data_IF_535391937087
#
_entry.id   IF_535391937087
#
_cell.length_a   1.000
_cell.length_b   1.000
_cell.length_c   1.000
_cell.angle_alpha   90.00
_cell.angle_beta   90.00
_cell.angle_gamma   90.00
#
_symmetry.space_group_name_H-M   'P 1'
#
loop_
_entity.id
_entity.type
_entity.pdbx_description
1 polymer ?
#
# COMPACT_ATOMS: atom_id res chain seq x y z
N UNK A 1 10.15 -52.22 47.42
CA UNK A 1 9.27 -51.66 46.14
C UNK A 1 9.86 -50.17 45.79
N UNK A 2 10.46 -50.01 44.44
CA UNK A 2 10.99 -48.48 44.25
C UNK A 2 10.17 -47.53 44.36
N UNK A 3 10.31 -46.16 44.57
CA UNK A 3 9.62 -45.28 44.17
C UNK A 3 9.66 -44.41 42.41
N UNK A 4 8.66 -44.43 42.03
CA UNK A 4 8.58 -43.86 40.50
C UNK A 4 9.01 -42.11 40.60
N UNK A 5 9.62 -41.94 40.23
CA UNK A 5 9.42 -40.34 40.12
C UNK A 5 9.51 -40.21 38.46
N UNK A 6 8.26 -39.07 38.48
CA UNK A 6 7.64 -38.58 36.80
C UNK A 6 8.18 -37.29 36.77
N UNK A 7 9.19 -37.34 36.26
CA UNK A 7 9.56 -35.79 35.21
C UNK A 7 8.69 -35.07 34.51
N UNK A 8 8.22 -34.10 34.99
CA UNK A 8 7.20 -33.93 34.40
C UNK A 8 8.30 -32.38 33.49
N UNK A 9 8.28 -32.73 32.08
CA UNK A 9 9.00 -32.06 30.98
C UNK A 9 8.08 -30.81 30.88
N UNK A 10 8.44 -29.83 31.24
CA UNK A 10 7.91 -28.25 31.10
C UNK A 10 8.78 -27.62 29.67
N UNK A 11 8.02 -27.81 28.48
CA UNK A 11 8.40 -27.28 27.08
C UNK A 11 8.02 -25.47 27.20
N UNK A 12 9.60 -25.33 27.58
CA UNK A 12 8.86 -24.30 27.14
C UNK A 12 8.80 -23.45 25.75
N UNK A 13 7.40 -23.14 25.86
CA UNK A 13 7.01 -22.52 24.30
C UNK A 13 7.87 -21.57 24.63
N UNK A 14 8.67 -21.18 23.74
CA UNK A 14 9.46 -19.80 22.92
C UNK A 14 8.35 -18.71 22.60
N UNK A 15 7.56 -18.23 22.93
CA UNK A 15 6.41 -17.15 22.31
C UNK A 15 7.63 -15.96 21.92
N UNK A 16 7.94 -16.41 20.34
CA UNK A 16 8.53 -14.63 20.11
C UNK A 16 8.00 -13.57 19.59
N UNK A 17 7.60 -12.85 20.94
CA UNK A 17 7.18 -11.86 20.99
C UNK A 17 8.04 -11.21 19.36
N UNK A 18 6.59 -10.51 18.63
CA UNK A 18 7.02 -9.55 17.31
C UNK A 18 7.40 -8.83 17.91
N UNK A 19 8.80 -7.62 17.25
CA UNK A 19 9.13 -6.66 17.82
C UNK A 19 8.24 -5.46 17.63
N UNK A 20 8.03 -4.72 18.91
CA UNK A 20 7.01 -3.25 18.78
C UNK A 20 7.31 -2.94 17.93
N UNK A 21 6.16 -2.28 17.45
CA UNK A 21 6.57 -1.02 16.42
C UNK A 21 7.27 -0.37 17.37
N UNK A 22 8.56 0.35 16.93
CA UNK A 22 9.26 1.10 18.26
C UNK A 22 9.45 2.26 16.98
N UNK A 23 8.96 2.37 15.65
CA UNK A 23 9.14 3.79 14.78
C UNK A 23 8.19 4.49 14.98
N UNK A 24 8.24 5.75 15.17
CA UNK A 24 7.35 7.05 14.75
C UNK A 24 7.27 7.29 12.66
N UNK A 25 6.16 7.84 12.14
CA UNK A 25 6.34 8.64 11.09
C UNK A 25 7.29 9.28 11.29
N UNK A 26 7.61 10.14 12.24
CA UNK A 26 8.38 11.43 12.60
C UNK A 26 10.20 10.92 12.49
N UNK A 27 10.69 9.41 12.79
CA UNK A 27 11.66 8.92 12.58
C UNK A 27 11.90 8.56 11.21
N UNK A 28 11.46 8.26 9.92
CA UNK A 28 12.12 8.32 9.07
C UNK A 28 12.69 8.98 8.35
N UNK A 29 13.83 8.62 7.50
CA UNK A 29 14.76 9.14 7.20
C UNK A 29 14.52 9.78 5.86
N UNK A 30 14.55 11.30 5.75
CA UNK A 30 14.09 12.14 4.37
C UNK A 30 15.28 11.87 3.27
N UNK A 31 14.37 12.20 1.55
CA UNK A 31 15.40 11.55 0.54
C UNK A 31 14.93 10.40 -0.07
N UNK A 32 14.65 10.15 -1.30
CA UNK A 32 14.73 8.52 -2.14
C UNK A 32 15.34 7.34 -1.44
N UNK A 33 14.26 6.66 -1.26
CA UNK A 33 14.47 5.06 -0.57
C UNK A 33 15.46 5.27 0.43
N UNK A 34 14.85 6.29 1.66
CA UNK A 34 15.51 6.39 2.95
C UNK A 34 14.76 5.51 3.76
N UNK A 35 15.66 4.79 4.73
CA UNK A 35 14.90 4.02 5.60
C UNK A 35 13.80 4.39 6.80
N UNK A 36 13.12 3.96 7.06
CA UNK A 36 11.76 3.92 8.13
C UNK A 36 12.41 4.13 9.33
N UNK A 37 13.38 3.56 9.73
CA UNK A 37 14.19 3.26 11.23
C UNK A 37 12.87 2.53 12.26
N UNK A 38 12.43 1.88 11.30
CA UNK A 38 11.53 1.08 12.63
C UNK A 38 10.11 1.05 12.69
N UNK A 39 9.87 2.20 11.36
CA UNK A 39 8.55 3.17 11.54
C UNK A 39 8.04 1.37 10.80
N UNK A 40 6.36 0.91 10.48
CA UNK A 40 6.03 -0.46 9.88
C UNK A 40 4.53 0.54 9.31
N UNK A 41 4.09 0.43 7.86
CA UNK A 41 3.07 1.16 7.78
C UNK A 41 1.86 0.34 8.31
N UNK A 42 0.81 1.13 8.71
CA UNK A 42 -0.24 0.55 9.72
C UNK A 42 -0.31 0.08 10.73
N UNK A 43 -1.22 0.02 11.43
CA UNK A 43 -1.17 -0.63 12.77
C UNK A 43 -0.90 -2.23 12.60
N UNK A 44 -0.91 -2.70 13.73
CA UNK A 44 0.40 -4.28 13.59
C UNK A 44 -1.48 -5.73 13.24
N UNK A 45 -2.46 -4.97 13.26
CA UNK A 45 -3.93 -5.70 12.93
C UNK A 45 -3.80 -5.91 11.98
N UNK A 46 -3.35 -4.80 10.81
CA UNK A 46 -4.02 -4.53 9.71
C UNK A 46 -3.32 -6.11 8.80
N UNK A 47 -4.41 -6.13 7.67
CA UNK A 47 -4.21 -7.13 6.34
C UNK A 47 -2.43 -6.92 6.09
N UNK A 48 -1.83 -6.79 5.87
CA UNK A 48 -0.48 -6.12 5.59
C UNK A 48 0.23 -6.81 6.62
N UNK A 49 0.38 -6.62 8.14
CA UNK A 49 0.66 -6.69 9.00
C UNK A 49 0.90 -7.93 10.00
N UNK A 50 -0.43 -8.34 9.62
CA UNK A 50 -1.26 -9.64 10.38
C UNK A 50 -0.32 -11.06 9.98
N UNK A 51 -0.01 -11.64 11.36
CA UNK A 51 0.71 -12.81 10.99
C UNK A 51 -0.23 -13.83 11.20
N UNK A 52 -0.36 -14.52 9.95
CA UNK A 52 -0.89 -15.09 8.91
C UNK A 52 -0.21 -16.66 8.93
N UNK A 53 1.14 -17.43 9.44
CA UNK A 53 1.50 -18.28 9.77
C UNK A 53 0.44 -19.61 9.80
N UNK A 54 -0.54 -19.71 10.76
CA UNK A 54 -1.19 -20.48 11.45
C UNK A 54 -2.54 -20.21 10.62
N UNK A 55 -2.58 -19.33 9.72
CA UNK A 55 -4.26 -19.10 8.86
C UNK A 55 -4.80 -20.31 8.16
N UNK A 56 -6.35 -20.45 8.34
CA UNK A 56 -6.66 -21.50 7.59
C UNK A 56 -6.30 -21.71 5.79
N UNK A 57 -6.04 -22.99 5.30
CA UNK A 57 -5.74 -22.59 3.86
C UNK A 57 -7.07 -23.26 3.25
N UNK A 58 -7.19 -22.16 2.28
CA UNK A 58 -8.32 -22.64 1.39
C UNK A 58 -8.70 -23.94 0.39
N UNK A 59 -9.98 -24.40 0.60
CA UNK A 59 -10.11 -25.79 0.12
C UNK A 59 -9.65 -26.23 -1.47
N UNK A 60 -9.62 -25.05 -2.21
CA UNK A 60 -9.01 -24.84 -3.62
C UNK A 60 -7.70 -24.81 -3.60
N UNK A 61 -6.73 -24.28 -2.78
CA UNK A 61 -5.26 -23.82 -2.81
C UNK A 61 -4.78 -24.87 -3.87
N UNK A 62 -5.09 -26.18 -3.63
CA UNK A 62 -4.07 -27.20 -4.68
C UNK A 62 -4.75 -26.68 -6.01
N UNK A 63 -5.53 -26.71 -6.20
CA UNK A 63 -6.20 -26.63 -8.02
C UNK A 63 -6.05 -25.23 -8.38
N UNK A 64 -6.12 -23.66 -7.13
CA UNK A 64 -5.61 -22.65 -7.61
C UNK A 64 -3.89 -22.79 -8.11
N UNK A 65 -3.00 -22.91 -7.52
CA UNK A 65 -1.46 -23.31 -7.42
C UNK A 65 -1.22 -23.91 -8.75
N UNK A 66 -1.92 -24.83 -9.21
CA UNK A 66 -1.66 -25.89 -10.40
C UNK A 66 -2.33 -24.71 -11.69
N UNK A 67 -3.38 -24.36 -11.24
CA UNK A 67 -3.79 -23.22 -12.26
C UNK A 67 -2.73 -21.80 -12.48
N UNK A 68 -2.12 -21.09 -11.35
CA UNK A 68 -1.03 -20.57 -11.63
C UNK A 68 0.27 -20.67 -12.42
N UNK A 69 0.68 -22.65 -12.48
CA UNK A 69 1.33 -23.18 -12.96
C UNK A 69 2.43 -23.28 -11.66
N UNK A 70 2.11 -24.64 -10.56
CA UNK A 70 2.76 -24.95 -9.72
C UNK A 70 4.51 -25.16 -9.52
N UNK A 71 4.82 -25.20 -11.16
CA UNK A 71 6.71 -24.87 -11.14
C UNK A 71 7.17 -23.27 -11.68
N UNK A 72 6.31 -22.46 -11.80
CA UNK A 72 6.39 -21.37 -12.06
C UNK A 72 7.01 -20.28 -10.54
N UNK A 73 7.98 -20.57 -10.87
CA UNK A 73 9.04 -19.84 -9.99
C UNK A 73 8.76 -18.36 -9.21
N UNK A 74 9.13 -17.50 -8.04
CA UNK A 74 9.31 -16.73 -7.47
C UNK A 74 9.93 -16.00 -7.93
N UNK A 75 9.64 -14.30 -8.59
CA UNK A 75 10.53 -13.59 -9.49
C UNK A 75 10.89 -12.42 -8.57
N UNK A 76 11.97 -12.18 -8.14
CA UNK A 76 12.00 -10.75 -7.75
C UNK A 76 11.96 -10.00 -8.93
N UNK A 77 11.30 -9.12 -8.93
CA UNK A 77 10.95 -7.46 -9.58
C UNK A 77 11.22 -6.78 -9.23
N UNK A 78 13.24 -6.63 -8.72
CA UNK A 78 13.73 -5.82 -8.22
C UNK A 78 15.19 -6.02 -7.99
N UNK A 79 15.81 -5.16 -7.28
CA UNK A 79 17.49 -5.50 -7.38
C UNK A 79 18.23 -4.19 -7.21
N UNK A 80 19.35 -4.54 -7.54
CA UNK A 80 20.57 -3.09 -7.47
C UNK A 80 20.83 -3.31 -9.07
N UNK A 81 21.49 -2.22 -9.45
CA UNK A 81 21.73 -1.07 -10.74
C UNK A 81 19.83 -0.83 -11.66
N UNK A 82 20.48 -1.47 -13.03
CA UNK A 82 19.54 -1.44 -13.96
C UNK A 82 19.13 -2.54 -14.84
N UNK A 83 18.28 -2.69 -14.97
CA UNK A 83 18.24 -3.09 -16.02
C UNK A 83 17.41 -2.68 -17.35
N UNK A 84 17.67 -2.50 -18.81
CA UNK A 84 17.62 -2.30 -19.93
C UNK A 84 17.55 -0.46 -19.56
N UNK A 85 18.35 -0.22 -19.31
CA UNK A 85 18.87 1.27 -18.76
C UNK A 85 17.99 2.39 -17.73
N UNK A 86 17.40 0.77 -17.13
CA UNK A 86 16.20 1.51 -15.85
C UNK A 86 16.32 0.98 -14.68
N UNK A 87 16.27 1.85 -13.75
CA UNK A 87 15.97 1.23 -12.11
C UNK A 87 15.03 -0.03 -11.92
N UNK A 88 15.25 -1.02 -11.31
CA UNK A 88 14.60 -2.26 -11.26
C UNK A 88 13.85 -2.42 -9.95
N UNK A 89 12.42 -2.35 -10.23
CA UNK A 89 11.15 -1.99 -8.95
C UNK A 89 10.74 -0.57 -8.92
N UNK A 90 9.70 -0.55 -7.28
CA UNK A 90 9.06 0.78 -7.63
C UNK A 90 9.84 1.48 -6.71
N UNK A 91 10.31 2.76 -7.01
CA UNK A 91 11.08 3.68 -6.08
C UNK A 91 10.32 4.46 -5.29
N UNK A 92 10.35 5.22 -3.92
CA UNK A 92 9.69 5.93 -3.10
C UNK A 92 10.69 6.88 -2.55
N UNK A 93 9.76 8.12 -2.07
CA UNK A 93 10.51 9.52 -1.17
C UNK A 93 9.81 9.62 -0.05
N UNK A 94 10.82 9.90 0.76
CA UNK A 94 10.22 10.39 2.25
C UNK A 94 10.24 12.18 1.99
N UNK A 95 9.55 12.45 2.33
CA UNK A 95 9.21 14.44 2.29
C UNK A 95 8.68 14.89 3.98
N UNK A 96 9.12 16.07 3.90
CA UNK A 96 9.13 16.91 5.17
C UNK A 96 8.96 18.00 5.02
N UNK A 97 8.05 18.55 5.10
CA UNK A 97 7.53 20.05 4.85
C UNK A 97 7.35 20.61 3.13
N UNK A 98 7.12 19.42 2.55
CA UNK A 98 6.74 19.60 0.89
C UNK A 98 6.21 20.23 0.69
N UNK A 99 5.98 21.14 0.14
CA UNK A 99 5.39 21.85 -0.51
C UNK A 99 3.51 21.17 -1.57
N UNK A 100 2.98 21.46 -1.07
CA UNK A 100 1.13 20.52 -1.52
C UNK A 100 1.35 21.25 -3.21
N UNK A 101 1.46 20.27 -4.17
CA UNK A 101 0.79 20.58 -5.73
C UNK A 101 -0.02 20.26 -6.08
N UNK A 102 -0.79 20.12 -7.29
CA UNK A 102 -1.94 19.88 -7.69
C UNK A 102 -1.84 18.43 -8.67
N UNK A 103 -2.44 17.74 -8.64
CA UNK A 103 -2.59 16.49 -9.62
C UNK A 103 -4.12 16.91 -10.57
N UNK A 104 -3.28 16.54 -11.68
CA UNK A 104 -4.47 16.37 -13.03
C UNK A 104 -4.93 15.19 -13.41
N UNK A 105 -5.94 14.47 -13.17
CA UNK A 105 -6.54 13.67 -13.49
C UNK A 105 -6.83 12.67 -15.13
N UNK A 106 -6.30 12.25 -15.72
CA UNK A 106 -6.23 11.84 -17.14
C UNK A 106 -6.91 10.40 -17.62
N UNK A 107 -7.61 9.56 -16.20
CA UNK A 107 -8.28 8.31 -16.53
C UNK A 107 -9.23 8.25 -15.64
N UNK A 108 -8.61 7.15 -14.47
CA UNK A 108 -9.79 7.53 -12.90
C UNK A 108 -9.44 8.27 -12.12
N UNK A 109 -10.07 9.62 -12.23
CA UNK A 109 -10.24 11.02 -11.62
C UNK A 109 -11.33 11.03 -10.52
N UNK A 110 -12.46 10.21 -11.33
CA UNK A 110 -13.45 10.10 -10.38
C UNK A 110 -13.71 8.70 -9.38
N UNK A 111 -12.80 8.04 -9.13
CA UNK A 111 -11.97 6.77 -8.62
C UNK A 111 -10.63 7.73 -7.55
N UNK A 112 -10.11 9.07 -8.34
CA UNK A 112 -8.77 9.44 -7.20
C UNK A 112 -9.35 10.19 -6.11
N UNK A 113 -8.29 10.33 -5.14
CA UNK A 113 -8.07 11.30 -4.07
C UNK A 113 -8.07 12.98 -4.95
N UNK A 114 -8.71 13.80 -4.53
CA UNK A 114 -8.86 14.94 -5.21
C UNK A 114 -7.44 16.06 -5.04
N UNK A 115 -6.57 15.49 -4.36
CA UNK A 115 -5.38 16.70 -3.42
C UNK A 115 -5.67 17.87 -3.00
N UNK A 116 -4.59 18.73 -2.97
CA UNK A 116 -3.41 19.16 -3.56
C UNK A 116 -2.67 17.73 -2.53
N UNK A 117 -1.54 17.32 -3.24
CA UNK A 117 -0.28 16.57 -2.57
C UNK A 117 0.94 17.05 -2.42
N UNK A 118 1.75 16.11 -1.55
CA UNK A 118 3.07 16.87 -1.19
C UNK A 118 4.09 16.08 -2.23
N UNK A 119 3.91 16.10 -3.61
CA UNK A 119 4.79 15.67 -4.27
C UNK A 119 5.64 16.42 -4.89
N UNK A 120 7.44 16.31 -4.58
CA UNK A 120 8.40 16.85 -5.01
C UNK A 120 7.98 16.82 -6.79
N UNK A 121 8.77 17.87 -7.08
CA UNK A 121 8.60 17.89 -8.46
C UNK A 121 10.30 16.84 -9.22
N UNK A 122 11.33 16.72 -8.21
CA UNK A 122 12.35 15.01 -7.94
C UNK A 122 11.94 13.70 -7.98
N UNK A 123 10.36 13.99 -7.21
CA UNK A 123 9.67 12.50 -7.19
C UNK A 123 10.34 11.31 -8.25
N UNK A 124 10.61 10.59 -7.49
CA UNK A 124 11.20 9.50 -8.30
C UNK A 124 10.06 8.57 -8.85
N UNK A 125 10.02 8.27 -10.33
CA UNK A 125 8.85 7.31 -11.06
C UNK A 125 9.66 6.03 -11.43
N UNK A 126 9.20 5.03 -11.24
CA UNK A 126 9.21 3.79 -11.54
C UNK A 126 9.78 3.44 -12.89
N UNK A 127 10.59 2.93 -12.89
CA UNK A 127 11.34 3.03 -14.48
C UNK A 127 12.15 4.10 -14.84
N UNK A 128 12.89 5.04 -14.20
CA UNK A 128 13.90 6.04 -14.59
C UNK A 128 15.18 4.96 -14.84
N UNK A 129 16.09 5.74 -15.63
CA UNK A 129 15.51 6.62 -16.57
C UNK A 129 14.82 6.99 -17.57
N UNK A 130 14.58 6.13 -17.98
CA UNK A 130 13.54 5.70 -19.43
C UNK A 130 11.82 5.15 -18.74
N UNK A 131 11.03 5.61 -18.46
CA UNK A 131 10.32 4.71 -17.52
C UNK A 131 9.48 4.68 -18.28
N UNK A 132 9.46 4.58 -20.13
CA UNK A 132 8.77 4.72 -21.29
C UNK A 132 6.98 4.77 -21.33
N UNK A 133 6.62 4.07 -21.76
CA UNK A 133 4.75 3.71 -21.23
C UNK A 133 4.53 2.58 -20.18
N UNK A 134 5.02 2.57 -19.22
CA UNK A 134 5.15 1.62 -17.80
C UNK A 134 3.97 2.17 -16.75
N UNK A 135 3.85 2.01 -16.07
CA UNK A 135 3.20 1.82 -14.81
C UNK A 135 3.39 3.59 -14.16
N UNK A 136 4.91 3.27 -13.96
CA UNK A 136 5.20 5.28 -13.75
C UNK A 136 4.44 5.26 -12.55
N UNK A 137 4.82 4.56 -11.70
CA UNK A 137 4.44 4.93 -10.21
C UNK A 137 5.38 5.99 -9.41
N UNK A 138 4.87 6.60 -8.76
CA UNK A 138 4.94 7.65 -7.88
C UNK A 138 4.60 7.21 -6.16
N UNK A 139 5.37 6.95 -5.82
CA UNK A 139 5.08 6.83 -4.30
C UNK A 139 6.34 7.75 -3.52
N UNK A 140 4.99 8.73 -2.32
CA UNK A 140 5.69 9.61 -1.04
C UNK A 140 4.92 9.45 -0.04
N UNK A 141 6.24 9.39 0.76
CA UNK A 141 6.16 9.13 2.26
C UNK A 141 5.89 11.04 2.76
N UNK A 142 4.87 11.31 3.76
CA UNK A 142 4.72 12.29 4.89
C UNK A 142 5.38 12.09 5.76
N UNK A 143 6.70 12.00 6.38
CA UNK A 143 6.63 11.48 7.73
C UNK A 143 6.51 12.84 8.68
N UNK A 144 6.05 13.93 8.44
CA UNK A 144 5.30 15.18 9.18
C UNK A 144 4.08 14.41 9.68
N UNK A 145 3.21 13.99 8.78
CA UNK A 145 1.52 14.06 8.85
C UNK A 145 1.60 12.27 8.81
N UNK A 146 2.51 11.40 8.44
CA UNK A 146 1.85 10.33 8.87
C UNK A 146 1.11 10.15 7.39
N UNK A 147 1.12 10.23 6.36
CA UNK A 147 0.37 10.06 5.14
C UNK A 147 0.97 9.36 3.74
N UNK A 148 0.97 8.08 3.55
CA UNK A 148 1.24 7.68 1.75
C UNK A 148 0.52 8.33 1.21
N UNK A 149 1.09 8.74 -0.36
CA UNK A 149 0.50 9.73 -1.18
C UNK A 149 1.29 8.67 -2.74
N UNK A 150 0.24 8.06 -3.42
CA UNK A 150 0.42 7.06 -4.85
C UNK A 150 -0.14 7.81 -5.81
N UNK A 151 0.63 7.41 -7.13
CA UNK A 151 -0.05 8.31 -7.93
C UNK A 151 0.44 6.75 -9.28
N UNK A 152 -0.41 6.43 -9.99
CA UNK A 152 -0.57 5.89 -11.43
C UNK A 152 -0.46 6.23 -12.44
N UNK A 153 0.28 5.94 -13.59
CA UNK A 153 0.28 7.01 -15.16
C UNK A 153 1.10 8.37 -14.78
N UNK A 154 1.90 8.84 -13.47
CA UNK A 154 2.34 9.79 -13.59
C UNK A 154 3.36 10.25 -14.79
N UNK A 155 3.33 12.19 -14.67
CA UNK A 155 4.14 12.37 -15.27
C UNK A 155 4.47 14.13 -14.90
N UNK A 156 5.47 13.99 -14.52
CA UNK A 156 6.06 15.37 -14.11
C UNK A 156 5.60 17.10 -15.50
N UNK A 157 4.58 17.58 -15.05
CA UNK A 157 4.67 18.63 -16.14
C UNK A 157 5.51 20.08 -16.13
N UNK A 158 5.83 20.69 -16.79
CA UNK A 158 7.37 22.00 -17.07
C UNK A 158 7.19 23.07 -15.56
N UNK A 159 5.95 22.98 -15.25
CA UNK A 159 5.33 24.08 -14.55
C UNK A 159 5.69 23.43 -13.08
N UNK A 160 6.17 22.13 -12.36
CA UNK A 160 6.58 21.43 -11.61
C UNK A 160 5.04 20.80 -10.96
N UNK A 161 3.51 21.14 -11.57
CA UNK A 161 2.96 20.01 -11.39
C UNK A 161 2.47 18.75 -11.47
N UNK A 162 2.29 17.95 -11.24
CA UNK A 162 1.66 16.39 -11.88
C UNK A 162 0.58 16.28 -12.91
N UNK A 163 0.75 15.36 -13.45
CA UNK A 163 -0.18 14.77 -14.35
C UNK A 163 -0.46 13.31 -13.85
N UNK A 164 -1.50 12.73 -13.48
CA UNK A 164 -1.67 10.94 -13.16
C UNK A 164 -3.17 10.14 -13.64
N UNK A 165 -2.89 8.82 -14.22
CA UNK A 165 -4.42 8.39 -14.12
C UNK A 165 -4.93 8.02 -13.56
N UNK A 166 -4.20 8.04 -12.04
CA UNK A 166 -5.04 7.60 -10.87
C UNK A 166 -4.28 8.43 -9.77
N UNK A 167 -4.71 8.80 -8.26
CA UNK A 167 -3.82 8.98 -7.31
C UNK A 167 -4.91 8.54 -5.86
N UNK A 168 -4.20 8.30 -5.18
CA UNK A 168 -5.23 7.58 -3.39
C UNK A 168 -4.32 8.16 -2.41
N UNK A 169 -4.47 8.07 -1.40
CA UNK A 169 -3.79 9.23 -0.12
C UNK A 169 -4.33 7.62 0.78
N UNK A 170 -3.42 7.50 1.55
CA UNK A 170 -3.26 6.50 2.68
C UNK A 170 -2.96 7.04 3.95
N UNK A 171 -3.55 6.57 5.33
CA UNK A 171 -3.22 7.26 6.34
C UNK A 171 -2.65 5.95 6.97
N UNK A 172 -1.11 5.82 7.21
CA UNK A 172 -0.08 5.24 7.74
C UNK A 172 -0.64 4.79 9.19
N UNK A 173 -1.50 5.48 9.95
CA UNK A 173 -1.49 5.58 11.30
C UNK A 173 -2.91 4.20 11.81
N UNK A 174 -4.38 4.10 10.27
CA UNK A 174 -5.05 3.52 10.26
C UNK A 174 -5.49 2.64 9.41
N UNK A 175 -6.56 1.98 9.73
CA UNK A 175 -7.04 0.66 8.88
C UNK A 175 -7.70 0.80 7.76
N UNK A 176 -7.47 2.17 7.14
CA UNK A 176 -8.58 2.79 5.85
C UNK A 176 -8.72 1.91 4.98
N UNK A 177 -9.84 1.93 3.74
CA UNK A 177 -9.63 1.04 2.15
C UNK A 177 -10.50 2.14 1.80
N UNK A 178 -10.26 1.78 0.34
CA UNK A 178 -10.61 2.79 -0.65
C UNK A 178 -11.77 1.84 -0.12
N UNK A 179 -12.90 3.30 -1.27
CA UNK A 179 -14.44 2.77 -1.47
C UNK A 179 -13.98 1.23 -2.48
N UNK A 180 -15.62 0.32 -2.49
CA UNK A 180 -15.59 -0.90 -2.49
C UNK A 180 -15.69 -0.55 -4.26
N UNK A 181 -14.86 -1.10 -5.53
CA UNK A 181 -14.77 -0.92 -6.43
C UNK A 181 -13.93 -0.03 -7.12
N UNK A 182 -13.41 0.99 -6.37
CA UNK A 182 -12.09 1.81 -6.62
C UNK A 182 -10.77 1.04 -6.81
N UNK A 183 -10.37 1.75 -7.59
CA UNK A 183 -9.06 1.34 -8.43
C UNK A 183 -8.29 1.83 -7.24
N UNK A 184 -6.76 2.04 -7.35
CA UNK A 184 -6.18 3.27 -6.59
C UNK A 184 -4.78 3.20 -7.46
N UNK A 185 -3.77 3.77 -7.49
CA UNK A 185 -2.30 3.14 -8.01
C UNK A 185 -2.16 2.09 -8.02
N UNK A 186 -2.54 0.95 -7.42
CA UNK A 186 -2.70 -0.62 -7.53
C UNK A 186 -3.67 -0.61 -8.18
N UNK A 187 -3.77 -2.24 -9.30
CA UNK A 187 -5.02 -2.21 -9.91
C UNK A 187 -6.04 -3.06 -8.45
N UNK A 188 -5.65 -3.58 -7.49
CA UNK A 188 -6.31 -4.06 -6.58
C UNK A 188 -6.99 -3.11 -5.68
N UNK A 189 -6.85 -2.00 -5.89
CA UNK A 189 -7.24 -0.50 -5.25
C UNK A 189 -6.74 -0.82 -3.50
N UNK A 190 -5.34 -1.19 -3.63
CA UNK A 190 -4.60 -1.42 -2.75
C UNK A 190 -3.20 -0.72 -2.68
N UNK A 191 -2.82 -0.20 -1.61
CA UNK A 191 -1.62 0.97 -1.26
C UNK A 191 -0.37 -0.44 -2.01
N UNK A 192 0.54 0.58 -2.52
CA UNK A 192 1.99 0.22 -3.72
C UNK A 192 2.89 -0.20 -2.31
N UNK A 193 3.37 0.87 -1.78
CA UNK A 193 4.52 1.02 -0.46
C UNK A 193 4.05 -0.01 0.44
N UNK A 194 3.47 -0.43 1.20
CA UNK A 194 3.07 -1.50 2.23
C UNK A 194 3.74 -3.02 1.36
N UNK A 195 3.60 -3.06 0.10
CA UNK A 195 4.30 -4.28 -0.68
C UNK A 195 5.19 -4.49 -0.93
N UNK A 196 6.41 -3.40 -1.16
CA UNK A 196 7.49 -3.87 -1.01
C UNK A 196 8.18 -4.06 -0.55
N UNK A 197 9.21 -4.84 -0.79
CA UNK A 197 10.57 -5.18 -0.58
C UNK A 197 11.56 -4.36 -0.19
N UNK A 198 12.25 -3.99 1.18
CA UNK A 198 13.32 -3.09 1.06
C UNK A 198 14.02 -3.11 1.90
N UNK A 199 15.46 -2.77 1.37
CA UNK A 199 16.56 -3.31 1.64
C UNK A 199 17.01 -2.88 3.04
N UNK A 200 16.68 -2.12 3.81
CA UNK A 200 16.58 -1.47 4.86
C UNK A 200 15.99 -2.63 6.19
N UNK A 201 14.83 -3.40 5.74
CA UNK A 201 14.38 -4.21 6.48
C UNK A 201 15.08 -5.67 6.74
N UNK A 202 15.23 -5.63 5.10
CA UNK A 202 16.60 -7.27 5.23
C UNK A 202 17.68 -6.70 5.47
N UNK A 203 18.13 -5.79 5.44
CA UNK A 203 19.59 -5.48 6.72
C UNK A 203 19.43 -5.58 7.99
N UNK A 204 18.38 -5.05 8.53
CA UNK A 204 17.78 -4.92 10.02
C UNK A 204 17.55 -6.65 10.19
N UNK A 205 17.17 -7.33 9.19
CA UNK A 205 17.14 -9.36 9.65
C UNK A 205 15.64 -8.96 9.29
N UNK A 206 14.45 -8.60 9.54
CA UNK A 206 13.29 -8.94 9.10
C UNK A 206 12.13 -7.74 8.31
N UNK A 207 10.95 -8.44 7.76
CA UNK A 207 10.16 -8.02 7.23
C UNK A 207 8.99 -8.17 7.94
N UNK A 208 8.37 -7.23 8.12
CA UNK A 208 7.37 -7.01 9.44
C UNK A 208 5.50 -7.08 8.64
N UNK A 209 5.61 -7.59 7.39
CA UNK A 209 4.53 -6.87 6.45
C UNK A 209 4.28 -8.24 5.34
N UNK A 210 3.69 -8.25 4.64
CA UNK A 210 3.37 -9.03 3.63
C UNK A 210 3.74 -8.25 2.56
N UNK A 211 4.27 -9.18 1.82
CA UNK A 211 4.45 -8.21 0.29
C UNK A 211 3.62 -8.13 -0.72
N UNK A 212 3.56 -7.47 -1.73
CA UNK A 212 2.65 -7.54 -3.57
C UNK A 212 3.21 -8.14 -4.11
N UNK A 213 2.74 -8.71 -4.97
CA UNK A 213 3.28 -9.92 -6.33
C UNK A 213 1.67 -9.54 -7.08
N UNK A 214 2.04 -10.39 -7.91
CA UNK A 214 1.47 -10.18 -9.81
C UNK A 214 0.98 -11.67 -10.24
N UNK A 215 -0.03 -11.58 -11.08
CA UNK A 215 -0.58 -13.28 -11.73
C UNK A 215 -1.00 -12.75 -13.12
N UNK A 216 -0.56 -13.72 -13.71
CA UNK A 216 -1.01 -13.36 -14.95
C UNK A 216 -2.58 -12.73 -15.73
N UNK A 217 -3.30 -13.84 -14.46
CA UNK A 217 -4.34 -13.96 -15.32
C UNK A 217 -5.18 -13.58 -13.60
N UNK A 218 -6.45 -13.06 -13.39
CA UNK A 218 -7.23 -12.64 -12.65
C UNK A 218 -8.68 -12.33 -12.95
N UNK A 219 -9.57 -12.94 -11.78
CA UNK A 219 -11.11 -12.90 -12.27
C UNK A 219 -12.00 -12.06 -11.69
N UNK A 220 -13.28 -11.56 -12.35
CA UNK A 220 -13.93 -10.37 -11.88
C UNK A 220 -14.40 -10.51 -10.46
N UNK A 221 -13.51 -10.78 -9.49
CA UNK A 221 -13.07 -11.03 -7.99
C UNK A 221 -12.18 -10.10 -6.80
N UNK A 222 -13.09 -9.79 -6.36
CA UNK A 222 -11.77 -9.47 -4.99
C UNK A 222 -12.11 -9.98 -3.36
N UNK A 223 -11.28 -10.15 -2.67
CA UNK A 223 -10.75 -11.01 -1.40
C UNK A 223 -10.22 -9.95 -0.51
N UNK A 224 -10.45 -9.52 0.66
CA UNK A 224 -10.29 -8.50 1.26
C UNK A 224 -8.91 -8.61 1.80
N UNK A 225 -7.64 -7.79 1.96
CA UNK A 225 -8.00 -6.64 1.93
C UNK A 225 -8.25 -5.55 0.22
N UNK A 226 -8.37 -6.13 -0.76
CA UNK A 226 -8.53 -5.82 -2.11
C UNK A 226 -9.61 -5.47 -1.61
N UNK A 227 -10.15 -3.84 -2.70
CA UNK A 227 -11.36 -2.91 -2.95
C UNK A 227 -11.75 -3.28 -4.22
N UNK A 228 -11.01 -3.63 -5.32
CA UNK A 228 -11.42 -3.67 -6.56
C UNK A 228 -11.08 -4.56 -6.96
N UNK A 229 -11.22 -5.07 -8.78
CA UNK A 229 -10.23 -6.64 -9.46
C UNK A 229 -10.11 -5.53 -10.75
N UNK A 230 -9.21 -5.87 -11.77
CA UNK A 230 -8.87 -6.11 -12.35
C UNK A 230 -9.08 -7.01 -13.58
N UNK A 231 -10.16 -7.86 -13.94
CA UNK A 231 -10.46 -9.36 -14.84
C UNK A 231 -9.78 -9.07 -16.22
N UNK A 232 -8.91 -10.13 -16.11
CA UNK A 232 -9.15 -10.38 -17.90
C UNK A 232 -8.95 -11.96 -18.13
N UNK A 233 -9.76 -12.87 -17.10
CA UNK A 233 -10.41 -14.44 -17.26
C UNK A 233 -11.28 -14.58 -16.56
N UNK A 234 -12.23 -15.77 -17.24
CA UNK A 234 -13.44 -15.60 -16.51
C UNK A 234 -13.14 -17.46 -16.08
N UNK A 235 -12.06 -17.75 -15.93
CA UNK A 235 -11.84 -19.18 -15.13
C UNK A 235 -12.27 -19.06 -13.83
N UNK A 236 -13.03 -19.65 -13.35
CA UNK A 236 -13.67 -19.71 -11.80
C UNK A 236 -11.63 -20.10 -10.70
N UNK A 237 -10.56 -20.88 -11.24
CA UNK A 237 -9.17 -20.89 -10.77
C UNK A 237 -8.81 -19.36 -10.76
N UNK A 238 -9.16 -18.50 -11.63
CA UNK A 238 -8.04 -17.27 -11.78
C UNK A 238 -7.93 -17.10 -9.93
N UNK A 239 -7.15 -16.08 -9.74
CA UNK A 239 -6.74 -15.43 -8.15
C UNK A 239 -8.21 -14.25 -8.25
N UNK A 240 -8.97 -14.13 -7.35
CA UNK A 240 -9.56 -12.76 -7.26
C UNK A 240 -8.48 -11.88 -6.97
N UNK A 241 -8.59 -10.20 -6.92
CA UNK A 241 -7.61 -9.71 -6.15
C UNK A 241 -7.29 -9.75 -4.59
N UNK A 242 -6.33 -9.35 -3.79
CA UNK A 242 -6.42 -9.52 -2.61
C UNK A 242 -6.30 -11.02 -2.56
N UNK A 243 -6.15 -12.40 -3.38
CA UNK A 243 -5.91 -13.39 -2.62
C UNK A 243 -4.64 -13.68 -2.28
N UNK A 244 -4.04 -14.17 -0.99
CA UNK A 244 -3.08 -14.09 -0.35
C UNK A 244 -2.39 -15.46 -0.41
N UNK A 245 -0.76 -15.73 -0.69
CA UNK A 245 0.06 -17.03 -0.91
C UNK A 245 0.87 -16.80 0.70
N UNK A 246 0.66 -18.23 0.96
CA UNK A 246 1.28 -17.81 1.79
C UNK A 246 2.65 -18.72 1.90
N UNK A 247 4.10 -19.08 2.14
CA UNK A 247 5.32 -19.88 1.77
C UNK A 247 4.94 -21.06 2.93
N UNK A 248 4.63 -22.36 2.44
CA UNK A 248 4.69 -23.39 3.61
C UNK A 248 5.83 -23.64 4.61
N UNK A 249 5.23 -23.66 6.18
CA UNK A 249 6.25 -23.83 6.96
C UNK A 249 6.89 -24.57 6.95
N UNK A 250 6.52 -26.04 6.16
CA UNK A 250 7.46 -27.02 6.26
C UNK A 250 8.53 -26.68 4.79
N UNK A 251 8.59 -25.70 3.68
CA UNK A 251 9.63 -25.62 3.08
C UNK A 251 11.28 -25.39 3.44
N UNK A 252 11.40 -25.88 3.41
CA UNK A 252 12.93 -25.68 4.13
C UNK A 252 13.80 -24.34 3.29
N UNK A 253 13.78 -23.16 4.08
CA UNK A 253 14.42 -22.11 3.44
C UNK A 253 16.11 -21.76 4.08
N UNK A 254 16.87 -22.65 4.73
CA UNK A 254 18.34 -23.24 5.67
C UNK A 254 19.15 -22.84 4.32
N UNK A 255 19.11 -23.51 3.25
CA UNK A 255 20.01 -23.00 2.00
C UNK A 255 20.03 -22.32 1.33
N UNK A 256 19.17 -20.82 1.44
CA UNK A 256 19.04 -19.99 0.77
C UNK A 256 19.85 -18.88 1.71
N UNK A 257 20.68 -17.73 0.42
CA UNK A 257 21.33 -16.58 1.43
C UNK A 257 20.38 -15.73 2.21
N UNK A 258 21.48 -14.77 2.76
CA UNK A 258 20.98 -14.67 3.74
C UNK A 258 19.83 -13.51 3.32
N UNK A 259 19.82 -12.62 2.27
CA UNK A 259 18.82 -11.57 2.06
C UNK A 259 17.36 -12.56 1.35
N UNK A 260 17.36 -13.46 0.39
CA UNK A 260 16.60 -14.25 0.47
C UNK A 260 16.07 -14.77 1.58
N UNK A 261 16.43 -15.29 2.35
CA UNK A 261 16.24 -15.86 3.55
C UNK A 261 15.19 -15.18 4.47
N UNK A 262 15.42 -14.24 4.82
CA UNK A 262 14.78 -13.01 5.05
C UNK A 262 13.29 -12.73 4.66
N UNK A 263 13.00 -12.69 2.76
CA UNK A 263 12.55 -12.40 2.79
C UNK A 263 11.57 -13.64 2.93
N UNK A 264 11.97 -14.78 2.53
CA UNK A 264 11.24 -16.05 2.11
C UNK A 264 10.76 -16.43 4.03
N UNK A 265 11.70 -15.60 5.14
CA UNK A 265 10.95 -16.08 6.16
C UNK A 265 9.43 -14.54 6.25
N UNK A 266 10.04 -13.55 5.74
CA UNK A 266 8.71 -13.11 5.99
C UNK A 266 7.24 -13.82 5.24
N UNK A 267 7.51 -14.10 3.90
CA UNK A 267 6.55 -15.14 3.48
C UNK A 267 6.24 -16.60 3.75
N UNK A 268 6.55 -16.52 4.67
CA UNK A 268 6.07 -17.80 5.99
C UNK A 268 5.04 -17.10 6.78
N UNK A 269 5.36 -15.95 6.95
CA UNK A 269 5.00 -15.41 8.26
C UNK A 269 4.10 -14.48 7.93
N UNK A 270 3.91 -13.43 7.01
CA UNK A 270 2.91 -12.77 6.35
C UNK A 270 2.35 -13.27 4.93
N UNK A 271 3.36 -13.84 4.05
CA UNK A 271 2.92 -14.16 2.93
C UNK A 271 2.83 -12.92 1.89
N UNK A 272 2.11 -12.96 0.54
CA UNK A 272 2.16 -12.14 -0.10
C UNK A 272 0.48 -11.95 -0.84
N UNK A 273 0.44 -11.00 -1.32
CA UNK A 273 -1.05 -10.04 -1.71
C UNK A 273 -1.22 -9.72 -3.12
N UNK A 274 -2.30 -10.97 -3.98
CA UNK A 274 -2.21 -10.28 -5.57
C UNK A 274 -2.66 -9.28 -5.26
N UNK A 275 -1.96 -8.22 -6.02
CA UNK A 275 -2.24 -6.75 -6.26
C UNK A 275 -2.73 -6.28 -7.54
N UNK A 276 -1.69 -6.97 -8.79
CA UNK A 276 -1.92 -6.52 -9.86
C UNK A 276 -2.05 -8.02 -11.08
N UNK A 277 -2.29 -7.61 -12.06
CA UNK A 277 -2.05 -8.19 -13.23
C UNK A 277 -0.55 -7.85 -13.61
N UNK A 278 0.46 -8.86 -13.85
CA UNK A 278 1.84 -9.01 -14.18
C UNK A 278 2.28 -10.67 -14.56
N UNK A 279 3.55 -10.67 -14.89
CA UNK A 279 4.08 -11.77 -14.86
C UNK A 279 3.98 -12.51 -13.52
N UNK A 280 3.22 -13.78 -13.65
CA UNK A 280 3.18 -14.99 -12.43
C UNK A 280 4.31 -15.11 -11.50
N UNK A 281 3.97 -14.60 -10.19
CA UNK A 281 4.65 -14.71 -9.35
C UNK A 281 5.74 -13.85 -8.88
N UNK A 282 5.60 -12.62 -9.48
CA UNK A 282 6.53 -11.66 -9.72
C UNK A 282 6.27 -11.12 -8.26
N UNK A 283 7.35 -10.38 -7.58
CA UNK A 283 6.88 -9.56 -6.08
C UNK A 283 7.79 -8.84 -6.38
N UNK A 284 7.27 -7.52 -5.83
CA UNK A 284 7.67 -6.04 -5.98
C UNK A 284 8.53 -5.58 -4.71
N UNK A 285 9.52 -4.72 -5.02
CA UNK A 285 10.66 -4.46 -4.06
C UNK A 285 11.06 -3.03 -4.44
N UNK A 286 11.61 -2.08 -3.24
CA UNK A 286 12.09 -0.79 -4.14
C UNK A 286 13.62 -1.79 -4.77
N UNK A 287 13.65 -0.35 -5.29
CA UNK A 287 15.40 -0.27 -6.37
C UNK A 287 16.64 0.07 -4.98
N UNK A 288 17.57 -0.70 -5.04
CA UNK A 288 18.87 -0.16 -3.76
C UNK A 288 19.89 -1.07 -4.32
N UNK A 289 20.84 -0.01 -4.82
CA UNK A 289 22.04 -1.03 -4.86
C UNK A 289 23.19 -1.77 -3.86
N UNK A 290 22.33 -2.34 -2.69
CA UNK A 290 23.12 -2.64 -1.72
C UNK A 290 22.65 -4.26 -1.77
N UNK A 291 21.22 -4.57 -2.49
CA UNK A 291 21.03 -5.92 -3.11
C UNK A 291 21.77 -6.57 -3.40
N UNK A 292 22.03 -7.68 -3.01
CA UNK A 292 22.81 -8.71 -3.65
C UNK A 292 22.04 -9.59 -5.27
N UNK A 293 22.32 -9.25 -6.19
CA UNK A 293 21.20 -9.96 -7.25
C UNK A 293 21.35 -11.07 -7.22
N UNK A 294 22.46 -11.83 -7.15
CA UNK A 294 23.03 -13.34 -7.22
C UNK A 294 22.26 -13.62 -6.05
N UNK A 295 22.07 -13.06 -4.65
CA UNK A 295 21.42 -13.52 -3.49
C UNK A 295 19.74 -13.44 -3.78
N UNK A 296 19.44 -12.24 -4.54
CA UNK A 296 17.76 -12.20 -4.97
C UNK A 296 17.44 -13.27 -5.99
N UNK A 297 18.54 -13.44 -7.23
CA UNK A 297 18.26 -14.32 -8.06
C UNK A 297 18.27 -16.24 -7.78
N UNK A 298 18.62 -16.46 -6.48
CA UNK A 298 17.97 -17.58 -5.28
C UNK A 298 16.80 -17.34 -5.14
N UNK A 299 15.30 -16.43 -4.78
CA UNK A 299 14.13 -16.82 -4.87
C UNK A 299 13.70 -17.78 -5.86
N UNK A 300 14.13 -17.73 -7.05
CA UNK A 300 13.62 -18.31 -8.29
C UNK A 300 13.68 -19.76 -8.28
N UNK A 301 14.32 -20.47 -7.10
CA UNK A 301 14.65 -21.94 -6.99
C UNK A 301 13.01 -22.00 -6.27
N UNK A 302 12.09 -20.91 -5.59
CA UNK A 302 11.13 -21.42 -4.69
C UNK A 302 9.49 -21.45 -6.05
N UNK A 303 9.37 -22.82 -6.29
CA UNK A 303 8.11 -22.71 -7.14
C UNK A 303 6.91 -22.36 -6.28
N UNK A 304 5.97 -22.10 -7.36
CA UNK A 304 4.32 -21.93 -6.35
C UNK A 304 3.81 -23.12 -5.73
N UNK A 305 4.46 -24.13 -6.21
CA UNK A 305 4.26 -25.36 -5.37
C UNK A 305 4.62 -25.16 -3.82
N UNK A 306 5.13 -24.48 -3.62
CA UNK A 306 6.08 -23.93 -2.34
C UNK A 306 4.68 -23.27 -1.23
N UNK A 307 3.96 -23.10 -2.16
CA UNK A 307 2.90 -22.12 -1.55
C UNK A 307 1.49 -22.48 -1.51
N UNK A 308 0.49 -22.11 -0.65
CA UNK A 308 -0.59 -22.42 -0.32
C UNK A 308 -1.16 -21.15 -0.29
N UNK A 309 -2.90 -21.43 -0.52
CA UNK A 309 -4.04 -20.13 -0.78
C UNK A 309 -4.31 -19.75 0.80
N UNK A 310 -4.16 -18.67 1.37
CA UNK A 310 -4.78 -18.54 2.80
C UNK A 310 -6.33 -18.45 2.52
N UNK A 311 -7.11 -19.07 3.42
CA UNK A 311 -8.82 -18.70 3.11
C UNK A 311 -9.17 -17.91 2.72
N UNK A 312 -9.81 -17.77 1.73
CA UNK A 312 -10.25 -16.95 0.83
C UNK A 312 -11.78 -16.63 1.56
N UNK A 313 -12.15 -15.61 2.49
CA UNK A 313 -13.65 -15.30 3.21
C UNK A 313 -13.68 -14.17 3.26
N UNK A 314 -14.86 -13.02 2.90
CA UNK A 314 -15.61 -13.65 1.79
C UNK A 314 -14.71 -13.47 0.51
N UNK A 315 -15.20 -13.77 -0.37
CA UNK A 315 -15.16 -13.20 -2.05
C UNK A 315 -16.18 -12.20 -3.03
N UNK A 316 -15.72 -11.28 -2.82
CA UNK A 316 -16.59 -10.31 -3.53
C UNK A 316 -16.56 -10.37 -5.26
N UNK A 317 -17.76 -10.06 -5.36
CA UNK A 317 -17.68 -10.17 -7.12
C UNK A 317 -18.76 -8.89 -7.38
N UNK A 318 -19.56 -8.64 -8.49
CA UNK A 318 -21.14 -8.11 -9.20
C UNK A 318 -21.68 -8.12 -8.34
N UNK A 319 -22.07 -9.54 -7.98
CA UNK A 319 -23.34 -9.55 -7.50
C UNK A 319 -23.55 -9.46 -6.08
N UNK A 320 -22.18 -9.60 -5.57
CA UNK A 320 -22.24 -9.30 -3.91
C UNK A 320 -21.20 -8.31 -3.25
N UNK A 321 -21.01 -7.30 -3.74
CA UNK A 321 -19.69 -6.36 -3.43
C UNK A 321 -20.83 -5.52 -2.55
N UNK A 322 -20.44 -5.04 -0.79
CA UNK A 322 -21.12 -4.25 -0.48
C UNK A 322 -21.72 -3.42 -0.61
N UNK A 323 -22.41 -2.87 -0.05
CA UNK A 323 -23.27 -1.28 -0.56
C UNK A 323 -23.37 -0.82 0.65
N UNK A 324 -23.37 0.26 1.49
CA UNK A 324 -23.56 0.91 2.19
C UNK A 324 -23.99 2.45 1.76
N UNK A 325 -24.12 3.24 3.13
CA UNK A 325 -24.57 5.25 2.72
C UNK A 325 -23.02 5.76 2.42
N UNK A 326 -22.88 6.83 1.74
CA UNK A 326 -21.78 7.32 1.49
C UNK A 326 -21.92 8.11 3.21
N UNK A 327 -20.57 8.54 3.30
CA UNK A 327 -20.38 9.70 4.41
C UNK A 327 -21.00 10.54 4.10
N UNK A 328 -21.77 11.12 5.44
CA UNK A 328 -22.65 12.45 5.66
C UNK A 328 -22.07 13.64 6.41
N UNK A 329 -22.16 15.01 5.35
CA UNK A 329 -21.73 15.65 5.75
C UNK A 329 -22.51 16.96 6.60
N UNK A 330 -22.61 17.03 7.51
CA UNK A 330 -23.60 17.93 8.57
C UNK A 330 -23.53 19.35 8.19
N UNK A 331 -21.94 19.36 8.51
CA UNK A 331 -21.67 21.04 8.57
C UNK A 331 -20.08 21.25 7.54
N UNK A 332 -20.08 21.96 6.85
CA UNK A 332 -18.62 22.44 6.24
C UNK A 332 -18.44 24.29 6.44
N UNK A 333 -17.91 24.94 7.38
CA UNK A 333 -17.90 26.37 7.82
C UNK A 333 -16.86 27.09 7.57
N UNK A 334 -16.57 27.94 7.87
CA UNK A 334 -14.90 29.32 7.74
C UNK A 334 -15.46 30.33 8.76
N UNK A 335 -14.44 30.24 9.92
CA UNK A 335 -14.32 31.91 10.54
C UNK A 335 -13.08 32.11 10.83
N UNK A 336 -13.14 33.69 10.67
CA UNK A 336 -14.48 34.33 9.59
C UNK A 336 -14.52 33.73 7.80
N UNK A 337 -15.26 34.22 7.65
CA UNK A 337 -16.12 33.90 5.81
C UNK A 337 -15.25 34.99 5.06
N UNK A 338 -15.08 36.00 5.64
CA UNK A 338 -14.40 36.97 4.79
C UNK A 338 -13.25 37.64 5.84
N UNK A 339 -12.18 38.03 5.48
CA UNK A 339 -10.49 38.14 6.05
C UNK A 339 -9.87 39.24 5.39
N UNK A 340 -8.66 40.15 5.81
CA UNK A 340 -8.26 40.61 5.03
C UNK A 340 -7.15 39.50 4.94
N UNK A 341 -5.72 39.69 3.89
CA UNK A 341 -5.15 39.00 3.11
C UNK A 341 -4.06 38.93 4.48
N UNK A 342 -3.47 38.10 4.58
CA UNK A 342 -2.46 37.36 5.59
C UNK A 342 -2.98 36.77 6.75
N UNK A 343 -4.79 37.07 6.62
CA UNK A 343 -5.14 36.53 8.31
C UNK A 343 -5.78 35.36 8.32
N UNK A 344 -5.56 34.49 9.31
CA UNK A 344 -6.07 32.95 9.70
C UNK A 344 -7.70 33.03 9.08
N UNK A 345 -7.66 31.84 9.00
CA UNK A 345 -9.57 31.47 8.73
C UNK A 345 -9.07 30.01 9.47
N UNK A 346 -10.31 29.21 9.71
CA UNK A 346 -10.96 27.83 10.65
C UNK A 346 -11.54 27.83 9.74
N UNK A 347 -11.52 26.39 8.85
CA UNK A 347 -12.25 25.82 8.74
C UNK A 347 -12.43 24.44 9.58
N UNK A 348 -14.01 24.35 9.34
CA UNK A 348 -14.61 23.81 10.42
C UNK A 348 -15.90 23.06 9.73
N UNK A 349 -15.33 21.24 9.93
CA UNK A 349 -16.37 20.16 9.84
C UNK A 349 -17.23 19.16 10.91
N UNK A 350 -18.62 19.07 10.47
CA UNK A 350 -18.60 18.01 11.39
C UNK A 350 -19.25 16.78 10.00
N UNK A 351 -18.92 15.54 9.68
CA UNK A 351 -19.38 14.14 9.10
C UNK A 351 -19.40 13.23 9.71
N UNK A 352 -20.84 12.18 9.73
CA UNK A 352 -20.34 10.82 10.15
C UNK A 352 -20.45 9.52 8.63
N UNK A 353 -20.09 8.74 9.60
CA UNK A 353 -20.02 7.43 8.25
C UNK A 353 -18.54 8.10 8.14
N UNK A 354 -17.28 8.55 8.29
CA UNK A 354 -16.43 9.58 7.47
C UNK A 354 -15.31 8.04 7.61
N UNK A 355 -14.25 7.49 6.95
CA UNK A 355 -13.20 6.86 7.02
C UNK A 355 -12.31 8.16 6.96
N UNK A 356 -11.75 8.86 6.02
CA UNK A 356 -10.78 9.88 6.12
C UNK A 356 -11.42 11.27 5.16
N UNK A 357 -10.44 12.25 5.18
CA UNK A 357 -11.10 13.83 5.01
C UNK A 357 -9.65 14.14 3.46
N UNK A 358 -10.17 15.15 2.42
CA UNK A 358 -9.37 16.23 2.17
C UNK A 358 -9.84 17.38 1.65
N UNK A 359 -9.19 17.79 1.58
CA UNK A 359 -9.42 19.84 2.12
C UNK A 359 -8.75 20.09 0.60
N UNK A 360 -9.27 20.81 -0.27
CA UNK A 360 -8.70 21.54 -1.39
C UNK A 360 -9.29 22.67 -1.51
N UNK A 361 -8.20 23.70 -1.96
CA UNK A 361 -7.03 23.41 -2.88
C UNK A 361 -6.08 23.47 -1.83
N UNK A 362 -5.53 23.72 -0.37
CA UNK A 362 -4.45 23.94 -0.17
C UNK A 362 -4.04 22.76 1.33
N UNK A 363 -4.71 22.25 1.69
CA UNK A 363 -4.71 21.44 2.78
C UNK A 363 -4.58 19.79 2.71
N UNK A 364 -5.07 19.29 1.83
CA UNK A 364 -4.80 17.61 1.30
C UNK A 364 -5.49 17.36 1.91
N UNK A 365 -4.87 15.59 2.28
CA UNK A 365 -4.90 14.94 3.44
C UNK A 365 -5.16 15.35 4.38
N UNK A 366 -6.25 15.10 5.61
CA UNK A 366 -6.27 15.84 6.91
C UNK A 366 -7.14 14.37 8.14
N UNK A 367 -6.44 14.78 9.24
CA UNK A 367 -7.41 14.00 10.05
C UNK A 367 -7.64 14.92 11.23
N UNK A 368 -9.23 14.84 12.07
CA UNK A 368 -9.37 16.01 12.87
C UNK A 368 -10.82 16.39 11.48
N UNK A 369 -11.48 17.48 12.53
CA UNK A 369 -12.64 18.41 12.45
C UNK A 369 -12.01 19.49 12.13
N UNK A 370 -10.89 20.13 12.17
CA UNK A 370 -10.55 21.71 11.43
C UNK A 370 -9.23 22.05 11.02
N UNK A 371 -9.33 22.42 10.40
CA UNK A 371 -7.79 23.48 9.65
C UNK A 371 -7.77 25.42 10.01
N UNK A 372 -6.39 25.29 10.42
CA UNK A 372 -6.23 26.79 10.35
C UNK A 372 -5.23 27.29 9.35
N UNK A 373 -6.00 28.20 7.95
CA UNK A 373 -4.99 28.43 7.19
C UNK A 373 -5.07 29.77 6.60
N UNK A 374 -4.07 30.36 5.98
CA UNK A 374 -3.89 31.83 5.83
C UNK A 374 -4.23 31.73 4.11
N UNK A 375 -5.57 32.35 3.79
CA UNK A 375 -5.95 32.42 2.10
C UNK A 375 -5.09 33.73 1.20
N UNK A 376 -4.46 33.89 0.70
CA UNK A 376 -3.60 34.50 -0.17
C UNK A 376 -4.04 35.18 -1.00
N UNK A 377 -5.92 34.42 -1.14
CA UNK A 377 -6.78 35.27 -2.53
C UNK A 377 -7.97 34.98 -2.09
N UNK A 378 -9.20 35.03 -2.32
CA UNK A 378 -10.41 34.76 -2.45
C UNK A 378 -10.82 33.17 -3.03
N UNK A 379 -10.81 32.39 -2.18
CA UNK A 379 -10.90 30.76 -2.36
C UNK A 379 -12.24 30.10 -1.73
N UNK A 380 -12.48 28.97 -2.93
CA UNK A 380 -13.29 28.19 -2.50
C UNK A 380 -12.84 27.41 -2.40
N UNK A 381 -13.27 26.44 -1.14
CA UNK A 381 -12.61 25.64 -0.38
C UNK A 381 -13.81 24.10 -0.31
N UNK A 382 -13.21 22.96 -0.81
CA UNK A 382 -13.72 21.99 -0.97
C UNK A 382 -13.38 20.56 0.50
N UNK A 383 -14.42 20.59 0.71
CA UNK A 383 -14.68 19.18 1.80
C UNK A 383 -14.99 17.79 0.62
N UNK A 384 -14.16 16.90 1.11
CA UNK A 384 -14.02 15.66 0.48
C UNK A 384 -13.69 15.02 1.55
N UNK A 385 -15.38 13.86 2.12
CA UNK A 385 -15.40 12.63 2.97
C UNK A 385 -15.39 11.59 2.33
N UNK A 386 -14.43 10.37 2.50
CA UNK A 386 -14.80 9.23 1.76
C UNK A 386 -14.92 7.91 2.93
N UNK A 387 -15.82 7.15 3.19
CA UNK A 387 -15.55 5.80 3.39
C UNK A 387 -15.85 4.76 2.55
N UNK A 388 -15.57 3.30 2.93
CA UNK A 388 -15.87 2.08 2.28
C UNK A 388 -16.96 2.29 0.73
N UNK A 389 -18.24 2.66 1.33
CA UNK A 389 -18.71 2.93 0.48
C UNK A 389 -19.12 4.19 -0.55
N UNK A 390 -18.32 5.07 -0.84
CA UNK A 390 -18.12 6.52 -1.35
C UNK A 390 -17.89 7.77 -1.27
N UNK A 391 -18.06 8.67 -1.49
CA UNK A 391 -17.55 9.88 -1.15
C UNK A 391 -18.91 11.06 -1.31
N UNK A 392 -18.99 11.82 0.00
CA UNK A 392 -19.56 12.98 -0.22
C UNK A 392 -18.81 14.37 -0.06
N UNK A 393 -19.13 15.36 -0.88
CA UNK A 393 -18.53 16.94 -1.07
C UNK A 393 -19.48 18.19 0.17
N UNK A 394 -18.47 18.87 0.38
CA UNK A 394 -19.39 20.13 0.72
C UNK A 394 -18.39 20.99 0.40
N UNK A 395 -18.52 22.70 0.38
CA UNK A 395 -17.69 23.64 -0.22
C UNK A 395 -17.85 25.04 0.62
N UNK A 396 -17.01 25.92 1.08
CA UNK A 396 -17.33 27.02 1.90
C UNK A 396 -16.76 27.98 0.75
N UNK A 397 -16.63 29.18 0.86
CA UNK A 397 -16.13 30.47 0.55
C UNK A 397 -15.61 31.28 1.21
N UNK A 398 -14.43 31.67 1.35
CA UNK A 398 -13.52 32.74 1.82
C UNK A 398 -12.95 33.76 1.36
N UNK A 399 -13.72 34.58 1.61
CA UNK A 399 -13.59 36.11 0.81
C UNK A 399 -12.03 36.64 1.36
N UNK A 400 -11.14 37.10 0.88
CA UNK A 400 -10.15 38.14 0.77
C UNK A 400 -9.87 39.03 0.10
N UNK A 401 -9.87 40.46 1.28
CA UNK A 401 -10.00 41.66 0.98
C UNK A 401 -8.37 42.53 1.32
#
# INVERSE_FOLDING_TARGET
MRPILISILFILCAVSSAPAQNGSCGNMSLAQGSGLNGFVSFPSDNAWNRNIATAPVDPNSDAIINFIGASTTLHPDFGAGEYQGSTIGIPYVVVGGQRFVKIGFNAYGDESDPGPMPVPKTAPIEGYPNPGSGDRHVLVLDRDNCWLYEMFGAHVLKNGNWTAASAAVWDLLNNEQRPYTWTSADAAGLPVFPGLARYDEVAAGAIQHALRFTLKLSRAAFTPPASHWAANSSNGLAAPMGMRLRLKASYDISGFPQQSKVILTALQRYGMIMADNGSSMFVSGMPDDRWNNDDLNALKRVPASAFEVVLMDPVYTQANVPQGPNPMIASFTANPQTVAKGMPVILSWSATNAGYFVVSPQVGAIRGTSVTLVPAKTTTYKLSVTNQYGRSTATVKVTVQ
#
